data_IF_502885971764
#
_entry.id   IF_502885971764
#
_cell.length_a   1.000
_cell.length_b   1.000
_cell.length_c   1.000
_cell.angle_alpha   90.00
_cell.angle_beta   90.00
_cell.angle_gamma   90.00
#
_symmetry.space_group_name_H-M   'P 1'
#
loop_
_entity.id
_entity.type
_entity.pdbx_description
1 polymer ?
#
# COMPACT_ATOMS: atom_id res chain seq x y z
N UNK A 1 -10.68 21.97 -20.98
CA UNK A 1 -9.36 22.14 -20.15
C UNK A 1 -8.92 20.40 -20.33
N UNK A 2 -8.05 19.83 -20.33
CA UNK A 2 -7.29 18.67 -20.12
C UNK A 2 -7.45 18.29 -19.12
N UNK A 3 -8.21 17.49 -18.39
CA UNK A 3 -7.85 17.22 -16.87
C UNK A 3 -6.42 17.05 -16.21
N UNK A 4 -5.99 17.30 -15.33
CA UNK A 4 -4.28 16.93 -14.84
C UNK A 4 -3.96 15.45 -15.51
N UNK A 5 -3.16 15.46 -16.26
CA UNK A 5 -3.13 13.83 -16.42
C UNK A 5 -2.28 13.44 -15.21
N UNK A 6 -2.59 11.62 -14.95
CA UNK A 6 -1.80 10.85 -14.18
C UNK A 6 -0.59 11.37 -14.00
N UNK A 7 0.07 11.38 -12.39
CA UNK A 7 1.39 11.53 -12.24
C UNK A 7 1.68 10.03 -12.09
N UNK A 8 2.86 9.92 -11.78
CA UNK A 8 3.93 8.78 -11.07
C UNK A 8 4.67 9.65 -10.21
N UNK A 9 4.32 10.87 -9.60
CA UNK A 9 4.68 11.14 -8.23
C UNK A 9 3.73 10.65 -7.36
N UNK A 10 4.24 10.05 -6.76
CA UNK A 10 3.34 9.12 -5.82
C UNK A 10 3.83 9.07 -4.26
N UNK A 11 3.41 9.10 -2.87
CA UNK A 11 3.62 8.74 -2.09
C UNK A 11 2.86 7.52 -1.45
N UNK A 12 3.87 6.53 -1.33
CA UNK A 12 3.36 4.85 -0.87
C UNK A 12 2.98 5.34 0.52
N UNK A 13 2.55 4.61 1.08
CA UNK A 13 1.93 4.30 2.82
C UNK A 13 1.37 3.23 2.64
N UNK A 14 1.55 2.02 3.93
CA UNK A 14 1.41 1.12 3.87
C UNK A 14 1.97 -0.12 5.14
N UNK A 15 1.14 -1.09 5.53
CA UNK A 15 1.63 -1.83 6.90
C UNK A 15 2.39 -3.45 6.75
N UNK A 16 3.09 -3.12 5.67
CA UNK A 16 3.57 -4.84 4.98
C UNK A 16 2.24 -5.51 5.16
N UNK A 17 0.86 -5.57 5.42
CA UNK A 17 -0.29 -6.40 4.45
C UNK A 17 -0.82 -5.36 3.59
N UNK A 18 -1.17 -4.11 3.90
CA UNK A 18 -2.13 -3.38 3.02
C UNK A 18 -1.19 -2.10 2.56
N UNK A 19 -1.35 -1.96 1.26
CA UNK A 19 -0.97 -0.33 0.88
C UNK A 19 -1.43 0.34 0.17
N UNK A 20 -1.40 1.62 -0.41
CA UNK A 20 -1.95 2.50 -1.01
C UNK A 20 -0.80 3.59 -1.70
N UNK A 21 -0.95 4.35 -2.71
CA UNK A 21 -0.17 5.23 -3.30
C UNK A 21 -1.06 6.79 -3.61
N UNK A 22 -0.98 7.27 -2.69
CA UNK A 22 -1.18 9.51 -2.80
C UNK A 22 -0.80 9.87 -3.68
N UNK A 23 -0.85 10.45 -4.46
CA UNK A 23 -1.20 11.67 -5.81
C UNK A 23 -0.54 12.88 -4.47
N UNK A 24 -0.05 13.50 -5.62
CA UNK A 24 0.30 14.96 -5.18
C UNK A 24 -1.00 16.36 -4.69
N UNK A 25 -1.95 15.62 -4.54
CA UNK A 25 -3.09 16.41 -4.15
C UNK A 25 -3.52 15.54 -2.81
N UNK A 26 -3.08 14.87 -2.71
CA UNK A 26 -3.35 13.85 -1.69
C UNK A 26 -4.37 13.29 -1.55
N UNK A 27 -4.94 12.42 -2.99
CA UNK A 27 -6.25 11.42 -2.49
C UNK A 27 -5.17 10.19 -3.17
N UNK A 28 -5.63 9.01 -2.50
CA UNK A 28 -5.37 8.03 -2.58
C UNK A 28 -5.96 7.35 -4.22
N UNK A 29 -5.31 7.01 -4.33
CA UNK A 29 -5.39 6.61 -6.41
C UNK A 29 -5.03 5.35 -6.78
N UNK A 30 -4.27 4.65 -5.73
CA UNK A 30 -3.75 2.92 -5.86
C UNK A 30 -3.85 2.26 -4.68
N UNK A 31 -4.57 1.13 -4.39
CA UNK A 31 -4.41 0.28 -3.23
C UNK A 31 -5.33 -0.84 -3.59
N UNK A 32 -4.58 -2.13 -3.02
CA UNK A 32 -5.25 -3.10 -3.57
C UNK A 32 -5.64 -4.31 -1.97
N UNK A 33 -6.76 -4.79 -1.83
CA UNK A 33 -7.27 -5.25 -1.05
C UNK A 33 -7.66 -7.33 -1.38
N UNK A 34 -7.88 -7.92 -0.58
CA UNK A 34 -7.33 -7.66 0.99
C UNK A 34 -5.36 -8.09 0.80
N UNK A 35 -4.89 -7.82 -0.39
CA UNK A 35 -3.50 -7.69 -0.32
C UNK A 35 -3.08 -7.04 -1.40
N UNK A 36 -1.67 -6.97 -1.49
CA UNK A 36 -1.21 -5.97 -2.29
C UNK A 36 -1.54 -6.66 -3.46
N UNK A 37 -1.68 -7.68 -4.20
CA UNK A 37 -1.73 -8.59 -5.24
C UNK A 37 -3.43 -9.43 -5.81
N UNK A 38 -4.34 -8.32 -4.64
CA UNK A 38 -6.00 -8.72 -4.90
C UNK A 38 -6.40 -7.52 -5.86
N UNK A 39 -7.29 -7.26 -5.41
CA UNK A 39 -8.42 -6.44 -6.42
C UNK A 39 -8.22 -4.79 -5.81
N UNK A 40 -8.02 -4.34 -6.57
CA UNK A 40 -8.01 -2.63 -6.76
C UNK A 40 -9.46 -2.38 -5.84
N UNK A 41 -9.04 -1.55 -4.60
CA UNK A 41 -10.16 -1.12 -4.54
C UNK A 41 -9.99 0.51 -4.62
N UNK A 42 -8.70 0.76 -4.97
CA UNK A 42 -8.51 2.14 -5.42
C UNK A 42 -7.70 2.11 -6.39
N UNK A 43 -8.51 2.11 -8.17
CA UNK A 43 -7.76 1.88 -9.32
C UNK A 43 -7.22 3.47 -10.22
N UNK A 44 -7.86 4.46 -9.77
CA UNK A 44 -7.28 5.19 -10.82
C UNK A 44 -6.20 5.91 -11.12
N UNK A 45 -5.18 5.73 -10.55
CA UNK A 45 -3.99 5.44 -11.13
C UNK A 45 -4.04 4.97 -12.88
N UNK A 46 -4.33 4.36 -12.89
CA UNK A 46 -5.00 3.18 -14.03
C UNK A 46 -6.40 3.63 -15.11
N UNK A 47 -6.90 4.71 -14.47
CA UNK A 47 -7.69 5.18 -15.33
C UNK A 47 -8.31 6.57 -15.56
N UNK A 48 -8.46 6.80 -16.82
CA UNK A 48 -7.83 8.60 -17.42
C UNK A 48 -9.04 9.22 -17.40
N UNK A 49 -10.37 9.00 -16.62
CA UNK A 49 -11.27 9.88 -16.48
C UNK A 49 -10.85 11.15 -15.70
N UNK A 50 -11.75 12.09 -16.14
CA UNK A 50 -11.22 13.24 -15.00
C UNK A 50 -11.86 13.45 -14.27
N UNK A 51 -11.20 14.28 -12.92
CA UNK A 51 -11.31 13.94 -11.49
C UNK A 51 -12.64 14.15 -10.88
N UNK A 52 -13.45 15.03 -11.97
CA UNK A 52 -14.66 15.70 -11.65
C UNK A 52 -15.88 15.10 -12.48
N UNK A 53 -15.04 14.01 -13.58
CA UNK A 53 -16.35 13.40 -14.11
C UNK A 53 -17.18 11.99 -12.70
N UNK A 54 -18.87 12.53 -12.88
CA UNK A 54 -19.35 11.95 -11.91
C UNK A 54 -19.18 10.14 -12.76
N UNK A 55 -18.76 9.60 -13.24
CA UNK A 55 -17.94 8.29 -13.31
C UNK A 55 -16.70 7.98 -12.94
N UNK A 56 -16.19 8.78 -12.56
CA UNK A 56 -14.64 8.30 -12.10
C UNK A 56 -14.81 8.12 -10.88
N UNK A 57 -14.03 6.71 -10.72
CA UNK A 57 -13.91 5.61 -9.55
C UNK A 57 -12.64 5.40 -9.72
N UNK A 58 -12.63 4.87 -8.01
CA UNK A 58 -11.09 3.92 -7.94
C UNK A 58 -10.17 5.18 -6.69
N UNK A 59 -11.02 5.68 -6.39
CA UNK A 59 -9.98 6.62 -5.62
C UNK A 59 -10.88 7.53 -4.43
N UNK A 60 -10.08 7.74 -3.51
CA UNK A 60 -10.35 8.62 -1.95
C UNK A 60 -9.98 10.17 -1.95
N UNK A 61 -10.58 10.89 -2.11
CA UNK A 61 -9.96 12.47 -1.96
C UNK A 61 -10.40 12.98 -0.45
N UNK A 62 -9.92 14.06 0.22
CA UNK A 62 -10.44 14.93 0.85
C UNK A 62 -9.68 15.95 0.07
N UNK A 63 -10.49 17.28 0.05
CA UNK A 63 -10.19 18.54 -0.63
C UNK A 63 -10.42 19.86 -0.01
N UNK A 64 -9.71 20.22 -0.26
CA UNK A 64 -9.71 21.88 0.48
C UNK A 64 -9.91 22.71 -0.51
N UNK A 65 -11.50 23.69 -0.27
CA UNK A 65 -12.25 24.80 -0.88
C UNK A 65 -11.40 25.67 -2.05
N UNK A 66 -11.09 25.82 -2.91
CA UNK A 66 -10.26 26.81 -3.87
C UNK A 66 -8.82 26.65 -3.09
N UNK A 67 -8.63 25.32 -2.78
CA UNK A 67 -7.29 24.83 -2.78
C UNK A 67 -5.76 25.51 -3.90
N UNK A 68 -4.90 26.49 -3.34
CA UNK A 68 -3.82 26.72 -4.68
C UNK A 68 -2.44 26.18 -4.38
N UNK A 69 -2.39 25.76 -2.64
CA UNK A 69 -0.75 25.11 -2.67
C UNK A 69 -1.36 23.44 -2.20
N UNK A 70 -0.30 22.68 -2.14
CA UNK A 70 -0.25 21.16 -1.57
C UNK A 70 0.77 20.91 -1.50
N UNK A 71 1.75 20.63 -0.20
CA UNK A 71 2.96 20.22 0.19
C UNK A 71 2.66 18.82 1.18
N UNK A 72 3.71 18.28 0.35
CA UNK A 72 3.53 16.47 1.37
C UNK A 72 5.39 16.25 1.94
N UNK A 73 4.93 15.49 3.23
CA UNK A 73 5.89 15.24 3.63
C UNK A 73 5.08 13.69 4.33
N UNK A 74 6.96 13.07 4.47
CA UNK A 74 6.48 11.85 5.95
C UNK A 74 6.85 12.35 7.34
N UNK A 75 5.79 11.90 8.00
CA UNK A 75 6.60 12.10 9.68
C UNK A 75 8.12 10.95 9.19
N UNK A 76 8.93 12.16 10.11
CA UNK A 76 10.07 11.12 10.42
C UNK A 76 10.47 9.51 10.71
N UNK A 77 11.09 8.80 9.72
CA UNK A 77 11.37 7.60 10.00
C UNK A 77 10.14 6.47 9.86
N UNK A 78 9.10 7.07 9.20
CA UNK A 78 7.81 6.31 9.17
C UNK A 78 7.37 6.46 7.60
N UNK A 79 6.21 5.73 6.97
CA UNK A 79 5.82 6.20 6.02
C UNK A 79 4.04 6.69 6.69
N UNK A 80 4.05 7.24 7.49
CA UNK A 80 2.95 8.02 7.54
C UNK A 80 3.11 9.44 6.84
N UNK A 81 2.01 9.48 5.93
CA UNK A 81 2.37 10.58 5.24
C UNK A 81 1.60 11.98 5.67
N UNK A 82 2.10 13.06 5.57
CA UNK A 82 1.34 14.28 6.06
C UNK A 82 1.41 15.38 4.84
N UNK A 83 0.03 15.73 4.16
CA UNK A 83 -0.84 16.50 3.29
C UNK A 83 -1.64 17.71 3.52
N UNK A 84 -0.56 19.18 3.32
CA UNK A 84 -0.86 20.15 3.97
C UNK A 84 -1.48 20.49 2.09
N UNK A 85 -2.97 21.45 2.82
CA UNK A 85 -3.47 22.33 1.64
C UNK A 85 -3.69 23.17 2.29
N UNK A 86 -3.69 24.57 1.33
CA UNK A 86 -3.79 26.12 1.94
C UNK A 86 -4.40 26.45 0.57
N UNK A 87 -6.07 27.62 0.84
CA UNK A 87 -5.79 28.71 -0.11
C UNK A 87 -5.37 29.95 0.29
N UNK A 88 -6.08 31.03 -1.12
CA UNK A 88 -5.52 32.39 -1.24
C UNK A 88 -5.90 32.80 0.13
N UNK A 89 -7.02 32.34 0.84
CA UNK A 89 -7.63 32.83 1.97
C UNK A 89 -6.81 33.04 3.23
N UNK A 90 -6.06 32.26 3.78
CA UNK A 90 -5.40 31.63 4.40
C UNK A 90 -5.75 30.38 5.52
N UNK A 91 -7.29 29.86 4.73
CA UNK A 91 -7.60 28.09 5.08
C UNK A 91 -6.36 27.44 5.02
N UNK A 92 -6.15 26.53 5.72
CA UNK A 92 -5.12 25.72 5.86
C UNK A 92 -5.86 24.15 6.64
N UNK A 93 -5.41 22.82 5.87
CA UNK A 93 -6.00 21.77 6.40
C UNK A 93 -4.52 20.86 6.46
N UNK A 94 -4.30 19.81 7.19
CA UNK A 94 -3.53 19.28 7.32
C UNK A 94 -3.98 17.50 7.12
N UNK A 95 -3.65 16.45 6.41
CA UNK A 95 -4.14 15.34 6.09
C UNK A 95 -3.25 14.32 6.71
N UNK A 96 -3.03 13.68 7.71
CA UNK A 96 -2.33 12.39 7.84
C UNK A 96 -2.63 11.08 7.47
N UNK A 97 -2.22 10.70 6.45
CA UNK A 97 -2.41 8.93 6.33
C UNK A 97 -1.22 8.28 6.30
N UNK A 98 -2.01 6.78 6.86
CA UNK A 98 -0.68 6.01 7.21
C UNK A 98 -2.15 4.38 7.22
N UNK A 99 -1.32 2.93 6.96
CA UNK A 99 -2.01 2.17 7.50
C UNK A 99 -1.25 1.76 8.98
N UNK A 100 -2.31 1.66 10.09
CA UNK A 100 -1.83 0.82 11.40
C UNK A 100 -0.88 -0.60 11.16
N UNK A 101 -0.09 -0.27 12.24
CA UNK A 101 0.88 -1.13 13.05
C UNK A 101 1.70 -0.86 13.73
N UNK A 102 1.31 -1.54 14.82
CA UNK A 102 1.69 -1.61 16.50
C UNK A 102 1.85 -3.20 16.84
N UNK A 103 2.05 -3.52 18.10
CA UNK A 103 2.13 -4.73 18.34
C UNK A 103 1.01 -4.49 19.95
N UNK A 104 0.22 -5.73 19.67
CA UNK A 104 -0.96 -5.69 20.72
C UNK A 104 -1.09 -6.98 20.93
N UNK A 105 -1.36 -6.87 21.80
CA UNK A 105 -1.03 -8.20 23.16
C UNK A 105 -0.29 -9.30 22.52
N UNK A 106 1.29 -8.89 22.54
CA UNK A 106 2.61 -9.23 21.93
C UNK A 106 2.88 -10.28 20.66
N UNK A 107 1.60 -9.44 19.51
CA UNK A 107 1.38 -9.70 18.43
C UNK A 107 1.34 -8.33 17.61
N UNK A 108 2.17 -8.42 16.19
CA UNK A 108 2.03 -7.62 15.44
C UNK A 108 0.78 -7.35 15.12
N UNK A 109 -0.31 -5.77 14.90
CA UNK A 109 -1.35 -5.62 14.87
C UNK A 109 -0.97 -4.60 13.71
N UNK A 110 -1.51 -5.48 12.06
CA UNK A 110 -1.50 -4.81 10.83
C UNK A 110 -2.96 -5.40 10.16
N UNK A 111 -4.01 -4.77 9.83
CA UNK A 111 -5.11 -5.00 9.55
C UNK A 111 -4.77 -4.78 7.89
N UNK A 112 -5.94 -5.13 7.44
CA UNK A 112 -6.07 -4.75 5.33
C UNK A 112 -6.93 -3.36 6.16
N UNK A 113 -6.33 -2.07 6.61
CA UNK A 113 -7.21 -1.16 6.52
C UNK A 113 -6.31 0.27 6.04
N UNK A 114 -6.76 1.48 6.46
CA UNK A 114 -6.29 2.74 5.66
C UNK A 114 -6.66 3.79 6.41
N UNK A 115 -6.15 4.44 7.38
CA UNK A 115 -6.65 5.63 8.25
C UNK A 115 -6.50 6.97 7.36
N UNK A 116 -7.14 7.54 7.68
CA UNK A 116 -7.06 9.30 7.24
C UNK A 116 -7.58 10.27 8.29
N UNK A 117 -6.55 11.17 9.04
CA UNK A 117 -7.05 12.27 9.85
C UNK A 117 -7.03 13.37 8.89
N UNK A 118 -7.87 13.84 9.47
CA UNK A 118 -7.43 15.91 8.24
C UNK A 118 -8.45 16.38 9.69
N UNK A 119 -7.34 17.67 9.38
CA UNK A 119 -7.24 18.80 10.46
C UNK A 119 -7.00 20.04 10.02
N UNK A 120 -8.19 20.86 10.82
CA UNK A 120 -8.09 22.27 10.57
C UNK A 120 -6.70 23.27 11.27
N UNK A 121 -5.96 23.61 10.55
CA UNK A 121 -4.87 24.03 11.16
C UNK A 121 -4.64 25.60 10.94
N UNK A 122 -5.52 26.17 9.85
CA UNK A 122 -5.60 27.64 9.89
C UNK A 122 -6.70 28.43 8.83
N UNK A 123 -7.35 29.04 9.49
CA UNK A 123 -8.76 29.87 9.50
C UNK A 123 -10.19 29.21 9.41
N UNK A 124 -11.03 28.82 8.70
CA UNK A 124 -12.36 28.42 8.73
C UNK A 124 -12.27 27.43 7.14
N UNK A 125 -11.35 26.34 7.39
CA UNK A 125 -11.41 25.66 5.93
C UNK A 125 -13.07 24.86 5.43
N UNK A 126 -13.42 24.99 4.62
CA UNK A 126 -14.48 24.28 3.82
C UNK A 126 -13.90 22.95 3.15
N UNK A 127 -14.05 21.60 3.41
CA UNK A 127 -13.60 20.61 2.81
C UNK A 127 -14.65 19.82 1.98
N UNK A 128 -14.23 19.12 0.89
CA UNK A 128 -15.20 17.54 0.35
C UNK A 128 -14.38 16.75 0.27
N UNK A 129 -15.34 15.49 1.11
CA UNK A 129 -14.63 14.26 0.99
C UNK A 129 -15.21 13.22 -0.31
N UNK A 130 -14.73 12.65 -0.98
CA UNK A 130 -15.15 11.93 -1.76
C UNK A 130 -14.61 10.50 -2.07
N UNK A 131 -15.23 9.36 -1.33
CA UNK A 131 -15.16 8.13 -1.61
C UNK A 131 -15.68 7.63 -2.01
N UNK A 132 -15.23 7.07 -3.51
CA UNK A 132 -15.71 6.31 -4.77
C UNK A 132 -15.15 4.88 -5.08
N UNK A 133 -14.95 4.19 -4.64
CA UNK A 133 -14.14 2.80 -4.18
C UNK A 133 -14.09 2.33 -5.57
N UNK A 134 -13.57 1.33 -5.94
CA UNK A 134 -13.83 0.19 -7.26
C UNK A 134 -13.57 -1.25 -6.52
N UNK A 135 -14.26 -2.20 -7.18
CA UNK A 135 -14.35 -3.70 -7.06
C UNK A 135 -14.39 -4.19 -8.36
N UNK A 136 -13.90 -5.58 -8.68
CA UNK A 136 -13.71 -6.60 -9.75
C UNK A 136 -13.14 -5.83 -10.88
N UNK A 137 -11.70 -5.14 -10.80
CA UNK A 137 -11.10 -3.97 -11.62
C UNK A 137 -11.84 -3.28 -12.29
N UNK A 138 -12.87 -2.42 -11.67
CA UNK A 138 -13.82 -1.38 -12.19
C UNK A 138 -15.18 -2.07 -12.87
N UNK A 139 -15.31 -3.11 -13.13
CA UNK A 139 -16.39 -3.97 -13.88
C UNK A 139 -17.91 -4.26 -12.88
N UNK A 140 -18.04 -3.42 -12.43
CA UNK A 140 -19.10 -3.28 -10.98
C UNK A 140 -19.07 -2.87 -10.41
N UNK A 141 -20.20 -1.81 -9.95
CA UNK A 141 -20.48 -0.98 -8.59
C UNK A 141 -20.22 -1.80 -8.03
N UNK A 142 -19.41 -0.62 -6.65
CA UNK A 142 -19.84 -1.60 -5.44
C UNK A 142 -21.20 -0.76 -4.66
N UNK A 143 -21.39 -1.99 -3.74
CA UNK A 143 -22.83 -1.59 -3.15
C UNK A 143 -22.53 -1.05 -1.83
N UNK A 144 -22.86 0.14 -1.83
CA UNK A 144 -22.64 1.08 -0.73
C UNK A 144 -23.75 1.08 0.33
N UNK A 145 -23.79 0.89 1.86
CA UNK A 145 -24.67 1.34 2.62
C UNK A 145 -24.29 2.43 3.67
N UNK A 146 -24.84 3.19 3.77
CA UNK A 146 -24.92 4.49 4.62
C UNK A 146 -25.13 4.19 6.37
N UNK A 147 -24.18 4.27 7.02
CA UNK A 147 -25.16 4.08 8.23
C UNK A 147 -24.92 5.96 9.10
N UNK A 148 -25.33 5.74 10.26
CA UNK A 148 -25.42 6.85 11.07
C UNK A 148 -23.76 7.74 11.30
N UNK A 149 -22.75 6.55 11.64
CA UNK A 149 -21.22 7.32 11.57
C UNK A 149 -20.35 6.10 11.05
N UNK A 150 -20.93 5.47 9.69
CA UNK A 150 -20.12 4.57 8.80
C UNK A 150 -20.94 4.52 7.65
N UNK A 151 -20.26 4.06 6.65
CA UNK A 151 -20.38 3.44 5.62
C UNK A 151 -19.58 1.99 5.06
N UNK A 152 -20.50 1.35 4.92
CA UNK A 152 -20.10 -0.13 4.29
C UNK A 152 -19.88 -0.31 2.91
N UNK A 153 -19.20 -0.94 2.82
CA UNK A 153 -18.53 -1.50 1.18
C UNK A 153 -18.78 -2.84 0.74
N UNK A 154 -18.99 -3.30 -0.12
CA UNK A 154 -18.95 -4.84 -0.32
C UNK A 154 -18.05 -5.22 -1.91
N UNK A 155 -16.95 -5.58 -1.63
CA UNK A 155 -16.15 -5.51 -2.60
C UNK A 155 -15.99 -7.43 -3.29
N UNK A 156 -15.40 -7.22 -3.69
CA UNK A 156 -15.43 -8.50 -4.52
C UNK A 156 -14.81 -9.92 -3.26
N UNK A 157 -14.22 -9.74 -2.60
CA UNK A 157 -13.10 -10.86 -1.89
C UNK A 157 -12.89 -10.17 -0.43
N UNK A 158 -14.19 -8.99 0.02
CA UNK A 158 -14.31 -8.61 1.26
C UNK A 158 -15.47 -7.85 1.72
N UNK A 159 -16.00 -7.27 2.67
CA UNK A 159 -16.53 -6.65 2.97
C UNK A 159 -16.08 -5.33 3.82
N UNK A 160 -15.59 -3.84 3.47
CA UNK A 160 -15.01 -2.73 4.00
C UNK A 160 -16.04 -1.61 4.77
N UNK A 161 -15.78 -1.17 5.43
CA UNK A 161 -16.36 -0.30 6.42
C UNK A 161 -15.06 1.33 6.06
N UNK A 162 -15.89 2.09 6.16
CA UNK A 162 -14.96 3.08 7.08
C UNK A 162 -15.78 3.64 8.01
N UNK A 163 -15.51 3.64 9.53
CA UNK A 163 -16.13 4.19 10.82
C UNK A 163 -15.41 5.87 10.49
N UNK A 164 -16.08 6.69 11.11
CA UNK A 164 -15.87 8.28 10.98
C UNK A 164 -16.70 8.99 11.85
N UNK A 165 -16.32 10.16 12.17
CA UNK A 165 -17.06 10.96 13.27
C UNK A 165 -17.70 12.44 12.16
N UNK A 166 -16.89 11.96 10.89
CA UNK A 166 -17.45 13.04 9.87
C UNK A 166 -18.97 12.68 9.52
N UNK A 167 -19.68 13.69 9.42
CA UNK A 167 -21.23 13.84 8.50
C UNK A 167 -21.62 13.17 7.13
N UNK A 168 -22.23 11.87 7.48
CA UNK A 168 -22.05 10.74 6.62
C UNK A 168 -23.05 11.84 5.47
N UNK A 169 -23.83 12.19 5.46
CA UNK A 169 -24.54 12.43 4.50
C UNK A 169 -24.21 13.51 3.72
N UNK A 170 -23.19 14.37 4.47
CA UNK A 170 -22.36 15.65 3.26
C UNK A 170 -21.67 14.22 2.71
N UNK A 171 -20.56 13.33 3.24
CA UNK A 171 -19.64 12.42 2.38
C UNK A 171 -20.41 11.95 1.21
N UNK A 172 -22.04 11.28 1.30
CA UNK A 172 -23.02 10.82 0.49
C UNK A 172 -23.00 11.58 -0.62
N UNK A 173 -23.39 12.67 -0.51
CA UNK A 173 -23.15 13.89 -1.73
C UNK A 173 -22.57 14.28 -1.90
N UNK A 174 -21.23 14.54 -1.71
CA UNK A 174 -19.93 14.80 -2.02
C UNK A 174 -20.18 16.16 -1.91
N UNK A 175 -20.63 17.09 -0.40
CA UNK A 175 -21.18 18.49 -0.96
C UNK A 175 -19.65 18.98 0.32
N UNK A 176 -19.45 20.19 -0.44
CA UNK A 176 -18.65 21.38 0.67
C UNK A 176 -19.02 21.21 2.20
N UNK A 177 -18.08 21.17 2.91
CA UNK A 177 -19.00 21.42 4.26
C UNK A 177 -17.50 22.41 5.18
N UNK A 178 -18.00 23.26 6.41
CA UNK A 178 -17.01 23.37 7.12
C UNK A 178 -16.00 22.57 8.38
N UNK A 179 -14.76 22.72 8.35
CA UNK A 179 -13.90 21.82 9.03
C UNK A 179 -13.75 22.46 10.25
N UNK A 180 -14.65 22.14 11.68
CA UNK A 180 -14.76 23.00 12.73
C UNK A 180 -13.71 21.99 13.53
N UNK A 181 -13.57 21.01 13.73
CA UNK A 181 -13.23 19.96 14.61
C UNK A 181 -11.92 18.56 13.57
N UNK A 182 -11.03 18.33 13.90
CA UNK A 182 -10.70 17.01 13.62
C UNK A 182 -11.80 16.20 13.06
N UNK A 183 -11.75 15.15 11.97
CA UNK A 183 -12.21 14.21 11.72
C UNK A 183 -11.31 13.09 11.06
N UNK A 184 -11.60 11.71 11.51
CA UNK A 184 -10.97 10.43 11.59
C UNK A 184 -12.10 9.66 10.94
N UNK A 185 -11.10 8.88 10.03
CA UNK A 185 -11.63 7.88 9.15
C UNK A 185 -10.79 6.92 9.02
N UNK A 186 -11.15 5.86 9.52
CA UNK A 186 -10.72 4.49 9.78
C UNK A 186 -11.11 3.21 8.66
N UNK A 187 -10.75 2.92 7.23
CA UNK A 187 -11.22 2.29 5.92
C UNK A 187 -10.29 1.21 6.67
N UNK A 188 -11.46 -0.05 6.88
CA UNK A 188 -10.96 -1.33 7.34
C UNK A 188 -11.96 -2.59 6.91
N UNK A 189 -11.48 -3.79 7.92
CA UNK A 189 -12.61 -4.84 8.02
C UNK A 189 -13.86 -4.62 8.52
N UNK A 190 -15.07 -4.75 8.27
CA UNK A 190 -16.55 -4.46 8.42
C UNK A 190 -16.83 -5.17 10.00
N UNK A 191 -16.10 -4.35 10.50
CA UNK A 191 -16.43 -4.44 12.47
C UNK A 191 -16.41 -3.34 12.88
N UNK A 192 -17.37 -3.18 14.05
CA UNK A 192 -17.22 -1.83 14.43
C UNK A 192 -16.03 -1.76 15.64
N UNK A 193 -15.76 -0.11 15.91
CA UNK A 193 -14.85 -0.46 17.22
C UNK A 193 -15.49 -0.17 18.56
N UNK A 194 -15.19 -1.13 19.45
CA UNK A 194 -15.25 -0.80 20.85
C UNK A 194 -15.20 0.10 21.79
N UNK A 195 -14.60 0.81 21.51
CA UNK A 195 -14.31 2.11 22.13
C UNK A 195 -14.20 3.10 21.09
N UNK A 196 -14.46 4.61 22.02
CA UNK A 196 -14.50 5.10 20.79
C UNK A 196 -13.62 5.92 19.64
N UNK A 197 -14.04 6.16 18.75
CA UNK A 197 -13.42 6.28 17.25
C UNK A 197 -12.27 6.66 17.41
N UNK A 198 -12.55 8.50 17.59
CA UNK A 198 -11.15 9.35 17.83
C UNK A 198 -9.84 9.14 19.12
N UNK A 199 -10.34 8.52 20.26
CA UNK A 199 -9.27 8.15 20.83
C UNK A 199 -8.52 6.63 20.40
N UNK A 200 -9.73 6.23 19.30
CA UNK A 200 -8.43 4.92 18.96
C UNK A 200 -8.12 5.24 18.42
N UNK A 201 -8.37 5.90 17.66
CA UNK A 201 -7.15 6.19 16.06
C UNK A 201 -5.77 7.02 16.20
N UNK A 202 -6.19 7.93 17.26
CA UNK A 202 -4.89 8.76 17.71
C UNK A 202 -4.01 7.68 18.16
N UNK A 203 -4.33 7.16 18.90
CA UNK A 203 -3.94 5.57 19.89
C UNK A 203 -2.93 4.88 18.83
N UNK A 204 -3.89 4.18 17.74
CA UNK A 204 -2.66 3.69 16.69
C UNK A 204 -2.07 4.01 15.79
N UNK A 205 -1.94 5.62 15.50
CA UNK A 205 -1.23 6.72 15.09
C UNK A 205 0.02 6.93 15.84
N UNK A 206 0.33 7.13 17.56
CA UNK A 206 0.93 7.14 18.00
C UNK A 206 1.93 5.84 18.24
N UNK A 207 1.00 4.55 18.58
CA UNK A 207 1.61 3.58 18.31
C UNK A 207 2.46 2.81 17.09
N UNK A 208 1.87 3.26 16.17
CA UNK A 208 2.37 3.11 14.61
C UNK A 208 4.12 3.79 14.57
N UNK A 209 3.70 5.28 14.55
CA UNK A 209 5.12 6.23 14.88
C UNK A 209 5.70 5.10 15.82
N UNK A 210 5.74 5.02 16.92
CA UNK A 210 6.60 4.45 17.77
C UNK A 210 7.39 2.95 17.24
N UNK A 211 6.45 1.99 16.64
CA UNK A 211 6.80 0.84 15.85
C UNK A 211 7.47 0.99 14.68
N UNK A 212 7.52 2.13 13.91
CA UNK A 212 8.05 2.17 12.63
C UNK A 212 9.91 2.63 12.62
N UNK A 213 9.51 3.83 14.32
CA UNK A 213 10.83 4.52 14.64
C UNK A 213 11.42 3.73 15.08
N UNK A 214 10.80 2.65 16.18
CA UNK A 214 11.64 1.71 16.55
C UNK A 214 12.22 0.49 16.01
N UNK A 215 11.41 0.63 14.48
CA UNK A 215 12.37 -0.75 13.20
C UNK A 215 13.56 0.44 12.73
N UNK A 216 13.18 1.22 12.38
CA UNK A 216 14.55 2.51 11.90
C UNK A 216 15.46 2.30 12.62
N UNK A 217 15.12 2.49 14.30
CA UNK A 217 16.77 2.83 15.09
C UNK A 217 17.65 1.32 15.42
N UNK A 218 16.65 0.41 14.83
CA UNK A 218 17.51 -0.87 14.64
C UNK A 218 18.09 -1.13 13.29
N UNK A 219 18.30 -0.28 12.63
CA UNK A 219 18.97 -0.42 11.15
C UNK A 219 20.34 0.23 11.33
N UNK A 220 21.14 -0.53 10.59
CA UNK A 220 22.97 0.41 10.93
C UNK A 220 22.99 1.38 9.77
N UNK A 221 22.64 2.29 10.06
CA UNK A 221 22.12 3.24 8.83
C UNK A 221 23.93 4.31 8.38
N UNK A 222 24.35 4.20 7.25
CA UNK A 222 25.67 4.79 7.51
C UNK A 222 25.73 5.98 7.84
N UNK A 223 26.78 6.65 7.85
CA UNK A 223 26.89 8.23 8.47
C UNK A 223 26.40 9.48 7.28
N UNK A 224 26.44 8.86 6.16
CA UNK A 224 26.17 9.61 4.78
C UNK A 224 25.00 9.16 4.37
N UNK A 225 24.31 10.35 3.99
CA UNK A 225 22.60 9.98 2.91
C UNK A 225 21.69 9.10 3.82
N UNK A 226 21.83 9.28 5.18
CA UNK A 226 20.84 8.61 6.60
C UNK A 226 19.34 8.63 5.79
N UNK A 227 18.74 10.18 5.59
CA UNK A 227 17.42 10.64 5.48
C UNK A 227 17.28 9.26 3.53
N UNK A 228 18.29 9.13 3.12
CA UNK A 228 17.98 8.76 2.05
C UNK A 228 17.98 7.15 2.18
N UNK A 229 18.33 6.71 2.51
CA UNK A 229 18.40 4.93 3.41
C UNK A 229 17.29 5.01 3.71
N UNK A 230 17.29 5.50 4.79
CA UNK A 230 16.03 5.34 5.53
C UNK A 230 14.63 5.29 5.11
N UNK A 231 14.59 5.97 4.06
CA UNK A 231 13.38 6.31 2.83
C UNK A 231 13.51 5.23 2.23
N UNK A 232 14.37 4.65 1.33
CA UNK A 232 14.60 3.76 0.79
C UNK A 232 14.23 2.31 1.47
N UNK A 233 14.88 1.92 2.81
CA UNK A 233 14.76 0.66 3.78
C UNK A 233 13.18 0.99 3.57
N UNK A 234 12.49 2.33 4.07
CA UNK A 234 11.05 1.86 4.54
C UNK A 234 10.37 1.31 3.38
N UNK A 235 10.73 1.80 2.13
CA UNK A 235 9.84 1.72 1.07
C UNK A 235 10.03 0.22 0.84
N UNK A 236 11.38 0.00 0.59
CA UNK A 236 11.79 -2.15 0.46
C UNK A 236 10.76 -2.47 1.30
N UNK A 237 10.81 -2.10 2.88
CA UNK A 237 10.36 -3.21 3.70
C UNK A 237 8.43 -2.84 3.39
N UNK A 238 8.26 -1.51 3.01
CA UNK A 238 6.83 -1.39 2.75
C UNK A 238 6.01 -3.10 0.98
N UNK A 239 7.00 -2.94 0.16
CA UNK A 239 6.74 -4.36 -0.36
C UNK A 239 7.15 -5.61 0.00
N UNK A 240 7.08 -5.84 1.18
CA UNK A 240 7.42 -7.39 1.88
C UNK A 240 5.53 -7.53 2.01
N UNK A 241 4.81 -8.39 2.52
CA UNK A 241 4.15 -9.36 2.79
C UNK A 241 4.66 -9.84 3.85
N UNK A 242 4.24 -9.60 4.86
CA UNK A 242 4.79 -9.72 6.38
C UNK A 242 4.28 -10.94 6.92
N UNK A 243 3.03 -11.38 6.47
CA UNK A 243 2.44 -12.77 6.87
C UNK A 243 3.33 -13.66 6.29
N UNK A 244 3.42 -13.99 5.40
CA UNK A 244 4.51 -15.01 4.35
C UNK A 244 5.79 -14.50 4.40
N UNK A 245 6.59 -13.49 4.05
CA UNK A 245 8.00 -13.63 4.18
C UNK A 245 7.97 -12.88 2.52
N UNK A 246 6.97 -13.15 1.48
CA UNK A 246 6.85 -12.90 0.16
C UNK A 246 7.33 -11.35 -0.05
N UNK A 247 8.23 -10.54 -0.97
CA UNK A 247 8.70 -9.25 -1.48
C UNK A 247 7.91 -9.06 -2.76
N UNK A 248 7.04 -8.29 -3.25
CA UNK A 248 6.64 -8.23 -4.30
C UNK A 248 7.53 -6.73 -4.90
N UNK A 249 7.50 -7.10 -6.57
CA UNK A 249 8.55 -6.06 -7.11
C UNK A 249 8.02 -4.66 -7.07
N UNK A 250 6.92 -4.93 -7.61
CA UNK A 250 6.06 -3.07 -7.12
C UNK A 250 5.07 -3.74 -6.62
N UNK A 251 4.45 -1.93 -6.02
CA UNK A 251 2.63 -1.83 -5.39
C UNK A 251 2.00 -2.15 -6.71
N UNK A 252 2.34 -1.41 -7.76
CA UNK A 252 1.11 -1.62 -8.59
C UNK A 252 1.38 -2.63 -10.33
N UNK A 253 0.40 -2.33 -11.04
CA UNK A 253 0.45 -3.08 -12.23
C UNK A 253 0.51 -2.21 -13.28
N UNK A 254 0.67 -2.41 -14.46
CA UNK A 254 0.49 -2.07 -15.95
C UNK A 254 1.03 -0.54 -15.75
N UNK A 255 1.87 -0.21 -15.36
CA UNK A 255 2.85 1.10 -15.98
C UNK A 255 3.38 1.08 -16.62
N UNK A 256 3.43 1.35 -18.12
CA UNK A 256 4.00 1.03 -18.84
C UNK A 256 5.79 1.40 -19.03
N UNK A 257 6.47 0.16 -19.29
CA UNK A 257 7.98 0.30 -19.46
C UNK A 257 8.53 1.57 -20.12
N UNK A 258 7.64 2.15 -21.25
CA UNK A 258 7.92 3.46 -22.08
C UNK A 258 6.19 3.96 -22.48
N UNK A 259 6.66 4.86 -23.04
CA UNK A 259 5.01 5.49 -23.56
C UNK A 259 4.89 4.82 -24.96
N UNK A 260 3.24 4.36 -24.77
CA UNK A 260 2.69 3.57 -26.20
C UNK A 260 3.76 1.91 -26.13
N UNK A 261 4.09 1.55 -25.04
CA UNK A 261 5.14 0.46 -25.77
C UNK A 261 4.22 -1.11 -25.72
N UNK A 262 3.05 -0.92 -24.43
CA UNK A 262 2.44 -1.78 -24.75
C UNK A 262 2.95 -2.88 -23.93
N UNK A 263 3.88 -2.50 -23.48
CA UNK A 263 4.84 -3.49 -22.33
C UNK A 263 4.57 -2.92 -21.05
N UNK A 264 3.36 -3.41 -20.74
CA UNK A 264 2.78 -3.24 -19.14
C UNK A 264 2.53 -4.56 -18.63
N UNK A 265 3.02 -4.94 -16.94
CA UNK A 265 3.04 -6.44 -16.19
C UNK A 265 2.77 -5.94 -15.29
N UNK A 266 2.20 -6.91 -14.97
CA UNK A 266 1.76 -7.20 -13.13
C UNK A 266 2.88 -7.81 -12.50
N UNK A 267 3.71 -6.41 -11.44
CA UNK A 267 4.81 -6.55 -10.88
C UNK A 267 4.51 -6.71 -9.24
N UNK A 268 3.32 -6.88 -8.62
CA UNK A 268 2.94 -6.85 -7.65
C UNK A 268 2.56 -8.68 -7.01
N UNK A 269 3.74 -9.29 -8.03
CA UNK A 269 4.01 -10.62 -7.63
C UNK A 269 5.58 -10.81 -6.66
N UNK A 270 6.04 -11.30 -6.21
CA UNK A 270 6.98 -12.11 -5.59
C UNK A 270 7.92 -12.65 -6.36
N UNK A 271 8.93 -11.71 -7.70
CA UNK A 271 10.18 -12.53 -8.40
C UNK A 271 10.94 -13.14 -7.54
N UNK A 272 11.99 -14.29 -7.36
CA UNK A 272 12.71 -14.54 -6.52
C UNK A 272 13.94 -13.38 -6.38
N UNK A 273 14.28 -12.98 -7.43
CA UNK A 273 15.57 -12.09 -8.46
C UNK A 273 15.38 -10.56 -7.73
N UNK A 274 14.47 -9.88 -7.54
CA UNK A 274 13.77 -8.83 -6.85
C UNK A 274 13.54 -8.72 -5.67
N UNK A 275 13.33 -10.28 -5.19
CA UNK A 275 13.18 -10.21 -3.72
C UNK A 275 14.28 -10.51 -3.19
N UNK A 276 15.80 -11.30 -3.65
CA UNK A 276 16.80 -11.37 -3.40
C UNK A 276 17.59 -10.34 -3.06
N UNK A 277 17.43 -9.21 -4.23
CA UNK A 277 18.83 -7.93 -4.50
C UNK A 277 17.72 -7.09 -2.59
N UNK A 278 16.49 -6.83 -2.90
CA UNK A 278 15.53 -6.06 -1.61
C UNK A 278 16.48 -6.98 -0.55
N UNK A 279 15.98 -8.14 -0.28
CA UNK A 279 16.85 -8.72 1.29
C UNK A 279 18.43 -8.51 1.23
N UNK A 280 18.93 -8.35 0.37
CA UNK A 280 20.50 -8.04 -0.02
C UNK A 280 21.08 -7.20 0.74
N UNK A 281 20.21 -5.85 0.29
CA UNK A 281 20.12 -3.99 0.63
C UNK A 281 19.45 -4.45 2.27
N UNK A 282 18.73 -4.90 2.46
CA UNK A 282 17.69 -4.83 4.09
C UNK A 282 18.90 -5.25 4.71
N UNK A 283 19.13 -6.18 4.45
CA UNK A 283 20.35 -7.03 5.45
C UNK A 283 21.50 -6.53 5.63
N UNK A 284 22.05 -6.04 4.93
CA UNK A 284 23.31 -5.20 4.70
C UNK A 284 23.52 -4.15 6.04
N UNK A 285 21.79 -3.57 6.00
CA UNK A 285 21.08 -2.57 7.06
C UNK A 285 20.84 -3.39 8.63
N UNK A 286 20.85 -4.58 8.59
CA UNK A 286 20.92 -4.94 9.72
C UNK A 286 19.57 -5.95 10.19
N UNK A 287 17.98 -5.49 8.84
CA UNK A 287 17.13 -5.81 8.77
C UNK A 287 16.76 -7.09 8.94
N UNK A 288 16.91 -8.24 9.65
CA UNK A 288 17.26 -9.84 9.63
C UNK A 288 15.99 -10.11 9.46
N UNK A 289 14.64 -9.35 10.42
CA UNK A 289 13.66 -10.01 10.39
C UNK A 289 12.82 -10.29 8.86
N UNK A 290 13.30 -9.60 7.85
CA UNK A 290 13.03 -9.01 6.52
C UNK A 290 13.70 -10.53 5.82
N UNK A 291 15.03 -10.46 6.09
CA UNK A 291 15.54 -12.16 5.59
C UNK A 291 15.03 -13.29 6.26
N UNK A 292 14.94 -13.38 7.39
CA UNK A 292 13.99 -14.65 8.06
C UNK A 292 12.95 -15.10 7.76
N UNK A 293 12.33 -14.05 7.11
CA UNK A 293 10.99 -14.33 6.71
C UNK A 293 10.67 -14.92 5.38
N UNK A 294 11.81 -14.22 4.62
CA UNK A 294 12.21 -14.55 2.92
C UNK A 294 12.57 -15.89 3.03
N UNK A 295 13.73 -16.39 3.51
CA UNK A 295 13.82 -17.68 4.04
C UNK A 295 12.78 -18.83 4.19
N UNK A 296 11.89 -18.60 5.32
CA UNK A 296 10.55 -19.00 5.68
C UNK A 296 9.90 -19.44 3.91
N UNK A 297 9.47 -18.40 3.26
CA UNK A 297 8.81 -18.40 1.82
C UNK A 297 9.44 -18.68 1.12
N UNK A 298 10.62 -18.72 1.12
CA UNK A 298 11.64 -19.43 -0.18
C UNK A 298 11.84 -21.01 0.34
N UNK A 299 11.82 -21.37 1.38
CA UNK A 299 11.83 -23.39 1.76
C UNK A 299 10.63 -23.60 1.74
N UNK A 300 9.56 -22.93 1.56
CA UNK A 300 7.92 -23.59 1.21
C UNK A 300 7.96 -23.37 -0.28
N UNK A 301 8.22 -23.04 -0.62
CA UNK A 301 8.44 -22.53 -2.20
C UNK A 301 9.38 -23.69 -2.70
N UNK A 302 10.52 -24.48 -2.92
CA UNK A 302 11.16 -25.18 -2.48
C UNK A 302 10.60 -26.78 -2.54
N UNK A 303 9.75 -26.60 -1.58
CA UNK A 303 9.52 -27.89 -0.64
C UNK A 303 8.38 -28.79 -1.54
N UNK A 304 7.49 -27.40 -2.12
CA UNK A 304 6.35 -27.55 -2.99
C UNK A 304 6.53 -28.06 -4.27
N UNK A 305 7.70 -27.24 -5.02
CA UNK A 305 8.54 -27.85 -5.97
C UNK A 305 8.57 -29.45 -6.03
N UNK A 306 9.03 -30.19 -4.76
CA UNK A 306 9.30 -31.37 -4.85
C UNK A 306 10.81 -32.01 -5.80
N UNK A 307 11.50 -31.53 -6.48
CA UNK A 307 12.38 -31.07 -6.68
C UNK A 307 12.27 -30.84 -8.64
N UNK A 308 11.55 -30.41 -8.79
CA UNK A 308 10.87 -30.20 -9.75
C UNK A 308 11.38 -28.78 -10.51
N UNK A 309 10.84 -28.01 -11.31
CA UNK A 309 10.84 -27.00 -11.53
C UNK A 309 10.79 -25.61 -10.73
N UNK A 310 11.19 -24.76 -10.47
CA UNK A 310 11.29 -23.21 -9.91
C UNK A 310 11.29 -22.42 -10.53
N UNK A 311 9.95 -21.69 -10.35
CA UNK A 311 9.37 -20.67 -11.65
C UNK A 311 10.11 -19.29 -11.14
N UNK A 312 10.15 -18.30 -11.92
CA UNK A 312 10.66 -17.01 -11.69
C UNK A 312 9.98 -16.14 -10.54
N UNK A 313 8.32 -16.63 -10.51
CA UNK A 313 7.58 -15.64 -9.51
C UNK A 313 6.72 -16.37 -9.28
N UNK A 314 6.24 -16.07 -8.08
CA UNK A 314 5.12 -16.69 -7.18
C UNK A 314 3.93 -15.48 -6.57
N UNK A 315 2.87 -16.07 -6.15
CA UNK A 315 2.21 -14.80 -5.84
C UNK A 315 2.82 -14.58 -4.31
N UNK A 316 1.70 -13.82 -3.15
CA UNK A 316 2.22 -13.51 -2.06
C UNK A 316 1.93 -14.42 -0.92
N UNK A 317 1.27 -15.61 -1.49
CA UNK A 317 1.45 -16.70 -0.81
C UNK A 317 1.91 -17.86 -1.07
N UNK A 318 2.48 -17.93 -2.16
CA UNK A 318 3.83 -18.65 -2.66
C UNK A 318 2.96 -19.92 -3.61
N UNK A 319 1.54 -19.03 -4.58
CA UNK A 319 0.72 -19.82 -5.45
C UNK A 319 1.44 -19.92 -6.68
N UNK A 320 1.65 -20.91 -7.41
CA UNK A 320 2.73 -21.04 -8.44
C UNK A 320 1.63 -20.62 -9.93
N UNK A 321 0.23 -20.88 -10.10
CA UNK A 321 -0.45 -20.75 -11.05
C UNK A 321 -0.69 -18.58 -11.00
N UNK A 322 -0.48 -18.08 -12.07
CA UNK A 322 -0.40 -16.63 -11.99
C UNK A 322 -1.21 -16.27 -13.52
N UNK A 323 -2.16 -17.36 -13.78
CA UNK A 323 -3.03 -16.79 -15.32
C UNK A 323 -3.13 -15.74 -15.78
N UNK A 324 -2.57 -15.22 -16.73
CA UNK A 324 -2.28 -13.56 -17.26
C UNK A 324 -3.61 -13.42 -18.17
N UNK A 325 -4.92 -12.36 -17.69
CA UNK A 325 -5.74 -11.82 -18.23
C UNK A 325 -5.81 -9.99 -18.36
N UNK A 326 -6.54 -9.85 -19.20
CA UNK A 326 -6.32 -8.19 -19.48
C UNK A 326 -7.80 -7.44 -18.63
N UNK A 327 -7.81 -7.00 -17.77
CA UNK A 327 -8.73 -6.14 -17.47
C UNK A 327 -9.24 -4.90 -18.05
N UNK A 328 -10.64 -5.29 -19.24
CA UNK A 328 -11.07 -4.52 -20.02
C UNK A 328 -11.62 -3.12 -19.54
N UNK A 329 -12.04 -3.15 -18.53
CA UNK A 329 -12.64 -1.58 -17.88
C UNK A 329 -12.08 -0.75 -17.42
N UNK A 330 -10.18 -0.67 -17.69
CA UNK A 330 -9.50 0.33 -16.98
C UNK A 330 -8.75 0.57 -18.46
N UNK A 331 -8.23 1.51 -18.86
CA UNK A 331 -7.75 2.40 -20.51
C UNK A 331 -5.85 1.96 -20.01
N UNK A 332 -5.61 2.03 -19.28
CA UNK A 332 -4.40 1.76 -18.42
C UNK A 332 -3.61 3.51 -18.01
N UNK A 333 -2.71 3.49 -17.83
CA UNK A 333 -1.80 4.66 -17.32
C UNK A 333 -1.62 5.52 -18.66
N UNK A 334 -2.64 6.66 -18.04
CA UNK A 334 -3.06 7.77 -19.41
C UNK A 334 -3.05 7.65 -20.38
N UNK A 335 -3.92 6.28 -20.34
CA UNK A 335 -4.71 5.56 -21.85
C UNK A 335 -3.84 4.69 -22.31
N UNK A 336 -2.64 4.11 -21.70
CA UNK A 336 -1.50 3.76 -22.48
C UNK A 336 -1.82 2.05 -21.87
N UNK A 337 -3.05 1.58 -22.21
CA UNK A 337 -3.12 0.10 -22.11
C UNK A 337 -2.02 -1.20 -22.79
N UNK A 338 -2.50 -2.20 -21.99
CA UNK A 338 -3.28 -3.09 -21.60
C UNK A 338 -3.21 -3.03 -20.17
N UNK A 339 -4.28 -2.86 -19.49
CA UNK A 339 -4.04 -3.28 -18.19
C UNK A 339 -4.09 -4.93 -17.74
N UNK A 340 -3.08 -5.38 -17.11
CA UNK A 340 -2.83 -6.82 -17.10
C UNK A 340 -2.95 -7.03 -16.12
N UNK A 341 -3.31 -8.17 -15.29
CA UNK A 341 -3.17 -9.09 -14.10
C UNK A 341 -2.95 -10.44 -14.12
N UNK A 342 -2.16 -11.08 -13.04
CA UNK A 342 -1.20 -11.84 -13.10
C UNK A 342 -0.13 -11.69 -14.10
N UNK A 343 0.47 -12.77 -14.78
CA UNK A 343 2.50 -12.95 -15.18
C UNK A 343 2.16 -13.94 -15.93
N UNK A 344 2.63 -14.02 -17.31
CA UNK A 344 2.69 -15.22 -18.05
C UNK A 344 4.24 -15.39 -17.53
N UNK A 345 5.27 -14.74 -17.22
CA UNK A 345 6.42 -15.02 -17.44
C UNK A 345 6.11 -16.52 -16.00
N UNK A 346 5.32 -16.83 -15.24
CA UNK A 346 5.75 -17.74 -14.55
C UNK A 346 5.46 -19.07 -15.21
N UNK A 347 5.47 -19.53 -16.69
CA UNK A 347 5.42 -20.30 -17.41
C UNK A 347 7.01 -20.53 -18.07
N UNK A 348 7.80 -19.12 -17.63
CA UNK A 348 9.01 -19.10 -18.37
C UNK A 348 10.27 -20.46 -17.56
N UNK A 349 11.39 -20.57 -17.88
CA UNK A 349 12.30 -21.19 -17.64
C UNK A 349 13.43 -20.14 -17.64
N UNK A 350 13.79 -19.41 -16.26
CA UNK A 350 14.73 -18.19 -15.53
C UNK A 350 15.83 -19.12 -15.01
N UNK A 351 16.59 -19.23 -15.32
CA UNK A 351 18.00 -20.25 -14.55
C UNK A 351 18.63 -19.32 -13.76
N UNK A 352 18.45 -17.97 -13.69
CA UNK A 352 18.86 -16.86 -12.39
C UNK A 352 18.30 -17.05 -11.00
N UNK A 353 16.94 -17.63 -10.84
CA UNK A 353 15.90 -18.07 -9.85
C UNK A 353 16.75 -18.69 -9.31
N UNK A 354 17.43 -20.30 -9.64
CA UNK A 354 18.02 -21.11 -8.90
C UNK A 354 19.57 -20.48 -8.00
N UNK A 355 20.33 -20.04 -8.87
CA UNK A 355 21.57 -18.79 -8.28
C UNK A 355 20.56 -18.08 -7.02
N UNK A 356 19.80 -17.20 -7.33
CA UNK A 356 19.72 -16.88 -6.48
C UNK A 356 18.68 -16.89 -5.12
N UNK A 357 18.17 -18.35 -4.99
CA UNK A 357 17.69 -19.00 -4.19
C UNK A 357 19.04 -19.49 -3.37
N UNK A 358 20.02 -19.95 -3.74
CA UNK A 358 21.11 -20.67 -2.88
C UNK A 358 22.13 -19.52 -2.71
N UNK A 359 21.76 -18.38 -3.44
CA UNK A 359 22.76 -16.85 -2.86
C UNK A 359 21.40 -16.53 -1.32
N UNK A 360 20.39 -16.67 -0.93
CA UNK A 360 19.84 -16.16 -0.48
C UNK A 360 19.80 -17.11 1.04
N UNK A 361 20.22 -18.42 0.52
CA UNK A 361 20.00 -19.29 1.21
C UNK A 361 21.06 -19.64 2.33
N UNK A 362 22.73 -19.10 1.68
CA UNK A 362 24.02 -19.04 2.02
C UNK A 362 24.10 -18.16 3.42
N UNK A 363 22.93 -16.76 3.68
CA UNK A 363 22.91 -16.36 4.72
C UNK A 363 22.77 -17.04 5.73
N UNK A 364 21.67 -17.78 5.34
CA UNK A 364 21.31 -19.22 6.82
C UNK A 364 22.39 -19.51 7.31
N UNK A 365 23.35 -20.19 6.81
CA UNK A 365 24.57 -20.86 6.69
C UNK A 365 25.77 -20.44 7.71
N UNK A 366 26.14 -18.81 7.17
CA UNK A 366 27.04 -17.92 7.54
C UNK A 366 26.45 -17.46 8.26
N UNK A 367 25.49 -16.16 8.76
CA UNK A 367 25.08 -15.27 9.51
C UNK A 367 24.72 -15.66 10.73
N UNK A 368 26.16 -15.92 11.50
CA UNK A 368 25.99 -16.21 13.06
C UNK A 368 24.86 -15.88 13.66
N UNK A 369 23.58 -14.70 13.47
CA UNK A 369 23.00 -14.03 13.72
C UNK A 369 21.60 -15.17 14.04
N UNK A 370 21.43 -15.83 12.41
CA UNK A 370 20.45 -16.51 12.15
C UNK A 370 20.76 -17.81 12.74
N UNK A 371 21.77 -18.28 12.79
CA UNK A 371 22.48 -19.86 13.56
C UNK A 371 21.53 -19.90 15.23
N UNK A 372 21.47 -18.74 15.85
CA UNK A 372 20.63 -18.75 17.06
C UNK A 372 19.82 -18.89 17.22
N UNK A 373 18.97 -18.93 16.24
CA UNK A 373 17.15 -19.32 15.51
C UNK A 373 16.74 -19.93 15.16
N UNK A 374 17.50 -21.23 14.18
CA UNK A 374 17.51 -22.45 13.52
C UNK A 374 17.99 -22.91 14.97
N UNK A 375 17.13 -24.15 15.27
CA UNK A 375 17.37 -25.65 16.52
C UNK A 375 17.95 -26.32 15.02
N UNK A 376 19.93 -26.73 15.50
CA UNK A 376 20.47 -27.39 14.61
C UNK A 376 19.77 -28.41 13.48
N UNK A 377 18.48 -28.52 13.31
CA UNK A 377 18.07 -29.54 12.42
C UNK A 377 16.74 -29.34 11.61
N UNK A 378 16.82 -28.25 11.10
CA UNK A 378 16.08 -27.16 10.03
C UNK A 378 16.77 -26.61 8.56
N UNK A 379 17.94 -27.29 8.63
CA UNK A 379 18.65 -26.62 7.30
C UNK A 379 19.20 -28.02 6.41
#
# INVERSE_FOLDING_TARGET
MAGAARSLDLWPIGNCQASALIDRKGRMVWGCVPRVDGDPVFSALLDDKDWDDPQARGFWAIELEDCVSVEQSYLRNTPILVTRQADAQGNAIEILDFCPRHKHKGRMYRPVAFIRIVRPVAGSPRIRVRLRPTTNWNNEPVPINYGSNHIRMVLSYMAMRVSTNAPIGLIAQESWFRLEQDMHFFMGPDEGFSDALRPAIERMLEDTIEEWRLWVRGLAIPPEWQEAVIRSAITLKLCQHEETGAIVAALTTSIPEHADSGRNWDYRYCWVRDAYYTVEALNRLGALDVLESYLVYLRNIVDDAKGGHIQPLYDVRGNATLTEWEAQSLPGYRGMGPVRVGNAAYEQVQHDAYGQIVLSSVQGFIDQRLLRMAGHADF
#
